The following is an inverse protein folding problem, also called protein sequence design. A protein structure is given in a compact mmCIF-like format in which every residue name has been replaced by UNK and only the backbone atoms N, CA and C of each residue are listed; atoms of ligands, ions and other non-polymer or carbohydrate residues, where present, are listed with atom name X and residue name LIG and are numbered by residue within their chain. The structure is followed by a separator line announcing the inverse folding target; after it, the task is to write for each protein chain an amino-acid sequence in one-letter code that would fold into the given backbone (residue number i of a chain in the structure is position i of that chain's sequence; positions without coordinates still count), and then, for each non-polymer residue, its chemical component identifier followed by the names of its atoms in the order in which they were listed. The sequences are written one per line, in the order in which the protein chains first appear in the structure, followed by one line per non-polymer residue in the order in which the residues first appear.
data_IF_929877202363
#
_entry.id   IF_929877202363
#
_cell.length_a   1.000
_cell.length_b   1.000
_cell.length_c   1.000
_cell.angle_alpha   90.00
_cell.angle_beta   90.00
_cell.angle_gamma   90.00
#
_symmetry.space_group_name_H-M   'P 1'
#
loop_
_entity.id
_entity.type
_entity.pdbx_description
1 polymer ?
#
# COMPACT_ATOMS: atom_id res chain seq x y z
N UNK A 1 -7.82 -62.28 -36.65
CA UNK A 1 -6.52 -60.99 -36.60
C UNK A 1 -7.67 -59.64 -36.42
N UNK A 2 -7.87 -59.19 -35.20
CA UNK A 2 -8.37 -58.22 -34.76
C UNK A 2 -7.80 -56.72 -34.38
N UNK A 3 -7.54 -55.59 -35.43
CA UNK A 3 -6.58 -54.46 -35.62
C UNK A 3 -7.29 -53.64 -34.77
N UNK A 4 -6.12 -53.19 -33.03
CA UNK A 4 -6.71 -52.08 -32.14
C UNK A 4 -6.68 -51.00 -33.19
N UNK A 5 -7.34 -49.58 -33.16
CA UNK A 5 -7.23 -48.94 -33.35
C UNK A 5 -6.95 -47.97 -32.14
N UNK A 6 -5.50 -47.18 -32.83
CA UNK A 6 -5.15 -46.04 -31.85
C UNK A 6 -5.55 -44.52 -31.33
N UNK A 7 -5.24 -44.28 -30.07
CA UNK A 7 -5.98 -42.95 -29.61
C UNK A 7 -4.99 -41.70 -29.74
N UNK A 8 -6.30 -41.12 -30.54
CA UNK A 8 -6.00 -39.86 -31.42
C UNK A 8 -5.37 -38.91 -30.29
N UNK A 9 -3.60 -38.35 -31.13
CA UNK A 9 -3.21 -37.09 -29.96
C UNK A 9 -4.00 -36.23 -30.43
N UNK A 10 -3.16 -35.35 -28.67
CA UNK A 10 -4.12 -34.31 -27.56
C UNK A 10 -3.86 -32.88 -29.02
N UNK A 11 -5.11 -32.45 -29.48
CA UNK A 11 -4.59 -30.86 -29.81
C UNK A 11 -3.19 -29.71 -29.61
N UNK A 12 -2.87 -29.36 -30.17
CA UNK A 12 -1.67 -28.50 -29.61
C UNK A 12 -2.31 -27.42 -28.91
N UNK A 13 -1.79 -27.42 -27.56
CA UNK A 13 -2.51 -25.93 -26.86
C UNK A 13 -2.66 -24.37 -26.92
N UNK A 14 -3.28 -23.61 -27.10
CA UNK A 14 -2.95 -22.00 -27.48
C UNK A 14 -2.66 -21.64 -26.11
N UNK A 15 -1.30 -21.34 -26.06
CA UNK A 15 -0.73 -20.74 -25.18
C UNK A 15 -1.51 -19.15 -25.01
N UNK A 16 -1.96 -18.86 -23.45
CA UNK A 16 -2.46 -17.56 -23.36
C UNK A 16 -1.27 -16.18 -24.03
N UNK A 17 -1.58 -15.25 -24.98
CA UNK A 17 -0.89 -14.39 -25.13
C UNK A 17 -0.55 -13.42 -24.09
N UNK A 18 -1.47 -13.07 -23.35
CA UNK A 18 -1.47 -12.28 -22.10
C UNK A 18 -0.39 -12.67 -20.84
N UNK A 19 0.10 -13.56 -20.49
CA UNK A 19 0.56 -13.49 -19.71
C UNK A 19 2.87 -13.57 -19.85
N UNK A 20 2.62 -13.85 -21.23
CA UNK A 20 3.81 -12.94 -21.57
C UNK A 20 4.22 -12.09 -21.70
N UNK A 21 3.17 -11.05 -21.96
CA UNK A 21 3.03 -9.53 -22.20
C UNK A 21 3.90 -9.16 -20.65
N UNK A 22 3.33 -9.07 -19.53
CA UNK A 22 3.38 -9.00 -18.25
C UNK A 22 4.72 -9.14 -17.73
N UNK A 23 5.13 -10.93 -17.59
CA UNK A 23 6.54 -11.07 -18.12
C UNK A 23 7.50 -10.69 -18.95
N UNK A 24 7.29 -10.11 -19.62
CA UNK A 24 7.92 -9.14 -20.66
C UNK A 24 8.31 -7.86 -20.07
N UNK A 25 7.24 -7.10 -20.12
CA UNK A 25 7.30 -5.73 -18.95
C UNK A 25 8.49 -5.61 -17.85
N UNK A 26 7.52 -6.99 -17.05
CA UNK A 26 9.09 -6.47 -15.80
C UNK A 26 9.72 -7.16 -16.25
N UNK A 27 10.16 -7.97 -17.06
CA UNK A 27 11.67 -8.07 -17.71
C UNK A 27 12.64 -7.13 -18.23
N UNK A 28 11.79 -5.69 -19.25
CA UNK A 28 12.40 -4.74 -19.42
C UNK A 28 12.26 -4.07 -18.90
N UNK A 29 11.68 -3.38 -17.99
CA UNK A 29 11.55 -2.54 -16.85
C UNK A 29 12.87 -2.89 -15.86
N UNK A 30 13.04 -4.24 -15.34
CA UNK A 30 14.31 -4.92 -14.54
C UNK A 30 15.76 -4.78 -15.69
N UNK A 31 16.01 -5.21 -16.90
CA UNK A 31 16.77 -4.56 -17.57
C UNK A 31 16.98 -3.20 -18.21
N UNK A 32 16.14 -2.24 -17.97
CA UNK A 32 16.18 -0.90 -17.83
C UNK A 32 16.94 -0.58 -16.66
N UNK A 33 16.55 -0.73 -15.55
CA UNK A 33 17.11 -0.37 -14.54
C UNK A 33 18.16 -1.06 -14.31
N UNK A 34 18.36 -2.34 -14.44
CA UNK A 34 19.98 -2.94 -14.31
C UNK A 34 21.31 -2.02 -15.40
N UNK A 35 20.53 -1.73 -16.88
CA UNK A 35 21.33 -1.48 -17.73
C UNK A 35 21.35 0.08 -17.52
N UNK A 36 20.61 1.20 -16.60
CA UNK A 36 20.47 2.54 -15.60
C UNK A 36 21.68 2.26 -15.18
N UNK A 37 21.61 1.21 -13.98
CA UNK A 37 22.69 1.13 -12.51
C UNK A 37 23.98 0.66 -13.20
N UNK A 38 24.21 -0.08 -14.26
CA UNK A 38 25.44 -0.79 -14.31
C UNK A 38 25.93 -0.01 -15.60
N UNK A 39 25.53 0.84 -16.61
CA UNK A 39 25.94 1.97 -17.61
C UNK A 39 26.49 2.64 -17.02
N UNK A 40 25.45 3.62 -15.39
CA UNK A 40 25.36 4.47 -15.18
C UNK A 40 24.29 5.93 -15.89
N UNK A 41 23.80 6.40 -15.02
CA UNK A 41 23.54 8.18 -15.72
C UNK A 41 24.46 8.49 -16.47
N UNK A 42 24.52 8.41 -17.64
CA UNK A 42 26.04 9.30 -18.28
C UNK A 42 26.08 10.42 -18.28
N UNK A 43 26.90 11.31 -19.35
CA UNK A 43 26.80 12.57 -19.27
C UNK A 43 25.42 13.66 -19.32
N UNK A 44 24.82 12.75 -20.08
CA UNK A 44 23.17 13.57 -20.75
C UNK A 44 22.54 13.70 -19.16
N UNK A 45 22.71 12.66 -18.61
CA UNK A 45 21.63 12.73 -17.40
C UNK A 45 22.21 13.71 -16.07
N UNK A 46 23.55 13.67 -16.08
CA UNK A 46 24.18 14.93 -14.73
C UNK A 46 23.85 16.62 -15.48
N UNK A 47 23.92 16.57 -16.83
CA UNK A 47 23.44 17.93 -17.75
C UNK A 47 21.99 18.02 -17.40
N UNK A 48 20.96 17.21 -17.37
CA UNK A 48 19.68 17.60 -17.54
C UNK A 48 18.89 17.07 -16.25
N UNK A 49 19.52 16.82 -15.47
CA UNK A 49 18.62 15.90 -14.18
C UNK A 49 19.71 16.49 -12.82
N UNK A 50 20.96 16.36 -12.92
CA UNK A 50 22.27 16.83 -11.80
C UNK A 50 22.55 17.74 -11.82
N UNK A 51 22.74 18.40 -12.52
CA UNK A 51 23.64 20.10 -12.68
C UNK A 51 22.43 20.71 -12.01
N UNK A 52 21.17 20.46 -12.84
CA UNK A 52 19.95 21.72 -12.51
C UNK A 52 19.61 21.47 -11.19
N UNK A 53 19.46 20.26 -10.58
CA UNK A 53 19.14 20.01 -9.44
C UNK A 53 20.07 20.46 -7.77
N UNK A 54 21.38 20.36 -8.04
CA UNK A 54 21.96 20.70 -7.21
C UNK A 54 22.24 22.21 -7.27
N UNK A 55 22.41 22.77 -8.64
CA UNK A 55 22.24 24.39 -8.51
C UNK A 55 20.52 24.83 -7.95
N UNK A 56 19.22 24.00 -8.43
CA UNK A 56 18.59 24.32 -7.26
C UNK A 56 18.35 24.47 -5.99
N UNK A 57 19.40 23.06 -5.12
CA UNK A 57 19.52 23.30 -3.70
C UNK A 57 20.17 23.80 -3.35
N UNK A 58 21.29 24.67 -4.03
CA UNK A 58 22.06 25.60 -3.63
C UNK A 58 20.83 26.97 -3.62
N UNK A 59 20.67 26.96 -4.43
CA UNK A 59 19.60 28.26 -4.27
C UNK A 59 18.79 28.59 -3.42
N UNK A 60 17.95 27.03 -3.30
CA UNK A 60 17.20 27.03 -1.82
C UNK A 60 18.01 27.36 -0.65
N UNK A 61 19.08 26.89 -0.29
CA UNK A 61 19.80 26.82 0.77
C UNK A 61 20.35 28.24 0.95
N UNK A 62 20.34 29.41 -0.06
CA UNK A 62 20.46 30.54 0.11
C UNK A 62 18.70 31.54 0.53
N UNK A 63 17.66 30.63 -0.04
CA UNK A 63 16.48 31.21 0.60
C UNK A 63 16.03 30.80 1.99
N UNK A 64 16.67 29.86 2.55
CA UNK A 64 16.10 29.40 3.63
C UNK A 64 17.54 29.33 5.02
N UNK A 65 18.54 30.31 4.57
CA UNK A 65 19.04 31.23 5.25
C UNK A 65 20.56 30.22 5.74
N UNK A 66 20.74 29.44 4.94
CA UNK A 66 21.74 28.50 4.94
C UNK A 66 21.67 27.49 5.65
N UNK A 67 20.33 27.03 5.99
CA UNK A 67 19.66 26.05 6.69
C UNK A 67 19.43 24.38 5.05
N UNK A 68 20.80 23.85 5.22
CA UNK A 68 20.46 22.99 3.73
C UNK A 68 19.80 21.73 4.13
N UNK A 69 19.59 21.35 5.22
CA UNK A 69 18.10 20.36 5.56
C UNK A 69 16.98 20.82 5.21
N UNK A 70 16.57 22.20 5.39
CA UNK A 70 15.21 22.88 5.49
C UNK A 70 15.57 23.36 3.74
N UNK A 71 16.59 23.17 3.08
CA UNK A 71 16.41 23.74 1.59
C UNK A 71 15.93 21.46 0.61
N UNK A 72 16.48 21.04 0.97
CA UNK A 72 15.86 19.40 0.72
C UNK A 72 14.32 19.34 1.26
N UNK A 73 13.83 20.14 2.07
CA UNK A 73 12.72 19.88 2.53
C UNK A 73 11.65 20.93 1.50
N UNK A 74 12.05 22.05 1.22
CA UNK A 74 11.69 22.96 0.85
C UNK A 74 11.69 22.76 -1.07
N UNK A 75 12.18 22.16 -1.34
CA UNK A 75 13.36 21.58 -2.67
C UNK A 75 11.85 20.39 -2.67
N UNK A 76 11.73 19.14 -1.79
CA UNK A 76 10.84 18.21 -1.56
C UNK A 76 9.43 18.71 -2.18
N UNK A 77 9.16 19.85 -1.15
CA UNK A 77 7.54 20.44 -0.99
C UNK A 77 7.20 20.66 -2.52
N UNK A 78 8.33 21.65 -2.85
CA UNK A 78 8.05 22.08 -4.71
C UNK A 78 7.65 20.89 -5.46
N UNK A 79 8.62 19.98 -5.78
CA UNK A 79 8.61 18.69 -6.48
C UNK A 79 6.91 18.12 -6.47
N UNK A 80 6.62 18.26 -4.97
CA UNK A 80 5.28 17.60 -4.75
C UNK A 80 4.46 17.99 -4.93
N UNK A 81 4.59 19.41 -5.24
CA UNK A 81 3.16 20.77 -5.31
C UNK A 81 3.33 20.32 -7.21
N UNK A 82 4.51 20.20 -7.67
CA UNK A 82 4.33 20.40 -9.43
C UNK A 82 3.82 18.43 -9.75
N UNK A 83 3.92 17.90 -9.05
CA UNK A 83 3.16 16.66 -9.39
C UNK A 83 2.07 16.16 -8.27
N UNK A 84 1.19 17.24 -7.66
CA UNK A 84 -0.05 16.69 -6.92
C UNK A 84 -1.12 16.59 -7.73
N UNK A 85 -1.47 17.63 -9.46
CA UNK A 85 -2.19 16.91 -9.96
C UNK A 85 -2.16 15.35 -10.11
N UNK A 86 -1.55 15.09 -10.62
CA UNK A 86 -0.60 13.56 -11.24
C UNK A 86 -0.73 12.89 -9.76
N UNK A 87 -0.17 12.67 -8.57
CA UNK A 87 -0.48 11.75 -7.46
C UNK A 87 -1.94 12.21 -7.18
N UNK A 88 -3.02 12.96 -7.13
CA UNK A 88 -4.31 12.72 -6.98
C UNK A 88 -4.96 11.77 -8.13
N UNK A 89 -4.14 12.09 -9.26
CA UNK A 89 -5.42 11.06 -9.75
C UNK A 89 -5.29 9.75 -10.26
N UNK A 90 -3.67 8.97 -9.97
CA UNK A 90 -2.82 8.17 -9.15
C UNK A 90 -4.00 7.63 -8.28
N UNK A 91 -4.10 8.62 -7.08
CA UNK A 91 -4.90 7.70 -5.75
C UNK A 91 -6.22 7.72 -5.57
N UNK A 92 -7.20 8.17 -6.89
CA UNK A 92 -8.27 8.21 -7.32
C UNK A 92 -8.73 6.94 -8.09
N UNK A 93 -7.44 6.68 -8.67
CA UNK A 93 -7.44 5.02 -9.74
C UNK A 93 -7.35 4.25 -8.94
N UNK A 94 -6.47 4.34 -7.98
CA UNK A 94 -6.54 2.90 -6.67
C UNK A 94 -7.63 3.15 -5.72
N UNK A 95 -8.49 4.10 -5.81
CA UNK A 95 -9.41 4.23 -4.74
C UNK A 95 -10.80 3.23 -5.39
N UNK A 96 -10.85 3.29 -6.89
CA UNK A 96 -12.10 3.04 -7.60
C UNK A 96 -11.54 1.83 -8.09
N UNK A 97 -10.25 1.03 -7.85
CA UNK A 97 -9.87 -0.27 -7.88
C UNK A 97 -10.47 -1.02 -6.35
N UNK A 98 -10.38 -0.35 -5.47
CA UNK A 98 -11.16 -0.49 -3.81
C UNK A 98 -12.38 -1.08 -3.97
N UNK A 99 -13.25 0.18 -4.70
CA UNK A 99 -14.32 0.33 -5.16
C UNK A 99 -14.76 -1.08 -5.50
N UNK A 100 -13.84 -1.27 -6.60
CA UNK A 100 -14.01 -2.30 -7.81
C UNK A 100 -14.07 -3.84 -6.89
N UNK A 101 -13.12 -4.13 -6.12
CA UNK A 101 -13.02 -5.29 -4.94
C UNK A 101 -14.42 -6.25 -5.19
N UNK A 102 -15.43 -5.94 -4.61
CA UNK A 102 -16.72 -6.87 -4.94
C UNK A 102 -16.57 -7.80 -6.20
N UNK A 103 -16.67 -6.44 -7.49
CA UNK A 103 -16.64 -7.23 -8.93
C UNK A 103 -15.82 -8.17 -9.33
N UNK A 104 -14.71 -7.88 -8.77
CA UNK A 104 -13.10 -8.22 -8.74
C UNK A 104 -13.08 -9.92 -8.69
N UNK A 105 -13.83 -9.88 -7.16
CA UNK A 105 -13.93 -11.36 -6.29
C UNK A 105 -14.74 -12.51 -7.13
N UNK A 106 -16.36 -11.27 -7.75
CA UNK A 106 -16.89 -11.88 -8.69
C UNK A 106 -16.16 -13.19 -9.97
N UNK A 107 -15.75 -11.97 -10.69
CA UNK A 107 -14.99 -12.45 -11.70
C UNK A 107 -13.99 -13.74 -11.46
N UNK A 108 -13.42 -13.55 -9.86
CA UNK A 108 -12.56 -14.53 -10.05
C UNK A 108 -13.21 -15.86 -9.59
N UNK A 109 -14.48 -15.53 -8.93
CA UNK A 109 -15.06 -16.63 -8.54
C UNK A 109 -15.91 -17.44 -10.04
N UNK A 110 -16.34 -16.75 -10.59
CA UNK A 110 -17.11 -17.18 -12.12
C UNK A 110 -16.28 -17.80 -12.79
N UNK A 111 -15.17 -17.12 -12.95
CA UNK A 111 -13.84 -18.10 -13.98
C UNK A 111 -12.91 -18.76 -13.11
N UNK A 112 -13.00 -19.81 -13.25
CA UNK A 112 -11.85 -20.87 -13.04
C UNK A 112 -10.72 -21.11 -13.95
N UNK A 113 -11.15 -20.76 -15.02
CA UNK A 113 -9.93 -20.78 -16.60
C UNK A 113 -8.94 -19.41 -15.89
N UNK A 114 -7.79 -19.44 -16.49
CA UNK A 114 -7.36 -18.66 -16.03
C UNK A 114 -6.89 -17.53 -17.10
N UNK A 115 -7.06 -18.13 -18.50
CA UNK A 115 -7.04 -16.92 -19.28
C UNK A 115 -8.77 -16.18 -19.23
N UNK A 116 -9.85 -17.00 -19.14
CA UNK A 116 -10.87 -16.06 -19.48
C UNK A 116 -10.73 -15.34 -18.02
N UNK A 117 -10.24 -15.83 -17.04
CA UNK A 117 -10.23 -14.89 -15.88
C UNK A 117 -9.50 -13.62 -16.26
N UNK A 118 -8.30 -13.59 -16.44
CA UNK A 118 -7.64 -12.54 -17.01
C UNK A 118 -7.92 -11.80 -18.20
N UNK A 119 -9.02 -11.95 -18.91
CA UNK A 119 -9.70 -11.51 -20.10
C UNK A 119 -10.75 -10.81 -19.23
N UNK A 120 -11.67 -11.22 -18.52
CA UNK A 120 -12.91 -10.31 -17.91
C UNK A 120 -12.51 -9.03 -16.81
N UNK A 121 -11.64 -10.02 -16.33
CA UNK A 121 -10.42 -8.89 -15.02
C UNK A 121 -10.29 -7.75 -16.02
N UNK A 122 -9.31 -7.77 -17.23
CA UNK A 122 -8.91 -6.87 -18.06
C UNK A 122 -10.20 -5.52 -18.61
N UNK A 123 -11.43 -6.84 -18.92
CA UNK A 123 -12.80 -5.63 -18.87
C UNK A 123 -13.12 -4.97 -18.17
N UNK A 124 -13.24 -5.85 -17.06
CA UNK A 124 -13.69 -4.76 -15.70
C UNK A 124 -12.50 -3.62 -15.50
N UNK A 125 -11.34 -3.40 -15.47
CA UNK A 125 -10.40 -2.76 -15.39
C UNK A 125 -10.83 -1.89 -16.22
N UNK A 126 -11.03 -1.71 -17.38
CA UNK A 126 -11.69 -0.83 -18.50
C UNK A 126 -12.67 0.15 -18.58
N UNK A 127 -13.79 -0.47 -17.37
CA UNK A 127 -15.28 -0.30 -17.41
C UNK A 127 -14.88 0.49 -16.44
N UNK A 128 -14.34 0.36 -15.63
CA UNK A 128 -13.86 1.20 -14.62
C UNK A 128 -13.30 1.92 -14.09
N UNK A 129 -12.44 2.39 -15.87
CA UNK A 129 -11.27 3.24 -16.02
C UNK A 129 -9.93 3.25 -15.16
N UNK A 130 -9.45 1.79 -14.55
CA UNK A 130 -8.73 1.53 -14.21
C UNK A 130 -7.66 1.86 -15.45
N UNK A 131 -6.62 2.49 -15.02
CA UNK A 131 -5.47 2.34 -15.68
C UNK A 131 -4.19 1.61 -15.10
N UNK A 132 -3.89 0.02 -15.16
CA UNK A 132 -2.85 -0.53 -14.35
C UNK A 132 -1.20 0.02 -14.14
N UNK A 133 -0.82 0.93 -15.69
CA UNK A 133 0.35 1.50 -16.51
C UNK A 133 0.51 2.73 -15.29
N UNK A 134 -0.71 3.54 -14.87
CA UNK A 134 -1.03 4.36 -14.22
C UNK A 134 -0.27 4.42 -12.84
N UNK A 135 -0.36 2.97 -12.29
CA UNK A 135 0.05 2.70 -10.56
C UNK A 135 1.99 2.78 -11.13
N UNK A 136 2.37 2.20 -12.12
CA UNK A 136 3.95 1.86 -12.05
C UNK A 136 4.57 3.12 -12.29
N UNK A 137 3.98 4.05 -12.94
CA UNK A 137 4.77 5.41 -13.18
C UNK A 137 5.30 5.78 -12.53
N UNK A 138 4.82 6.41 -10.86
CA UNK A 138 5.46 6.86 -9.61
C UNK A 138 6.52 6.10 -9.08
N UNK A 139 6.60 4.67 -9.41
CA UNK A 139 7.39 4.06 -9.17
C UNK A 139 9.02 4.59 -9.93
N UNK A 140 8.57 4.55 -11.18
CA UNK A 140 9.80 4.97 -11.96
C UNK A 140 10.26 6.53 -11.99
N UNK A 141 9.30 7.63 -11.71
CA UNK A 141 9.88 8.96 -11.38
C UNK A 141 10.15 8.81 -10.37
N UNK A 142 10.05 7.99 -9.14
CA UNK A 142 10.53 7.99 -7.66
C UNK A 142 11.72 7.77 -8.06
N UNK A 143 12.19 6.58 -8.21
CA UNK A 143 13.32 5.86 -8.72
C UNK A 143 14.47 6.78 -9.37
N UNK A 144 14.32 7.80 -10.29
CA UNK A 144 14.63 8.53 -11.11
C UNK A 144 14.93 9.80 -10.41
N UNK A 145 14.00 10.29 -9.56
CA UNK A 145 14.35 11.26 -8.71
C UNK A 145 15.31 10.89 -7.45
N UNK A 146 15.22 9.98 -6.80
CA UNK A 146 15.88 9.35 -5.60
C UNK A 146 17.47 9.21 -6.09
N UNK A 147 17.66 8.77 -7.62
CA UNK A 147 18.70 8.45 -7.97
C UNK A 147 19.39 9.89 -8.40
N UNK A 148 18.82 10.72 -8.71
CA UNK A 148 19.44 12.17 -9.04
C UNK A 148 19.54 13.21 -7.74
N UNK A 149 18.41 12.74 -6.50
CA UNK A 149 19.01 13.41 -5.16
C UNK A 149 20.25 12.65 -4.39
N UNK A 150 20.25 11.12 -4.29
CA UNK A 150 21.45 10.91 -3.93
C UNK A 150 22.48 11.08 -4.29
N UNK A 151 23.00 10.97 -5.58
CA UNK A 151 23.83 11.89 -6.47
C UNK A 151 24.41 13.26 -6.00
N UNK A 152 23.18 14.01 -5.96
CA UNK A 152 23.68 15.20 -5.49
C UNK A 152 24.14 15.81 -4.31
N UNK A 153 23.20 14.71 -3.21
CA UNK A 153 23.80 14.93 -1.63
C UNK A 153 25.11 14.28 -1.52
N UNK A 154 25.79 13.34 -2.84
CA UNK A 154 26.98 12.99 -2.70
C UNK A 154 28.63 13.83 -3.07
N UNK A 155 27.56 14.58 -3.83
CA UNK A 155 28.29 16.09 -4.15
C UNK A 155 28.40 17.16 -3.23
N UNK A 156 27.03 17.51 -2.59
CA UNK A 156 27.06 18.53 -1.67
C UNK A 156 27.47 18.32 -0.49
N UNK A 157 27.72 17.22 0.08
CA UNK A 157 27.63 16.80 1.65
C UNK A 157 28.38 15.75 1.74
N UNK A 158 29.39 15.01 0.91
CA UNK A 158 30.17 13.81 1.15
C UNK A 158 31.65 14.17 1.75
N UNK A 159 31.77 15.37 2.17
CA UNK A 159 32.83 15.36 3.05
C UNK A 159 34.03 15.20 2.82
N UNK A 160 34.44 15.52 1.58
CA UNK A 160 35.55 14.69 0.90
C UNK A 160 36.23 15.72 -0.05
N UNK A 161 37.57 16.31 -0.65
CA UNK A 161 37.58 17.00 -1.38
C UNK A 161 37.47 16.86 -2.55
N UNK A 162 37.28 15.92 -3.33
CA UNK A 162 36.63 15.11 -4.43
C UNK A 162 35.47 15.62 -4.39
N UNK A 163 34.63 15.38 -3.52
CA UNK A 163 33.64 15.88 -3.28
C UNK A 163 33.04 17.72 -3.44
N UNK A 164 33.78 18.36 -3.16
CA UNK A 164 34.06 19.52 -3.11
C UNK A 164 34.12 20.25 -4.91
N UNK A 165 34.96 19.96 -5.40
CA UNK A 165 35.73 19.67 -6.36
C UNK A 165 34.36 19.27 -7.38
N UNK A 166 33.81 18.02 -7.66
CA UNK A 166 32.82 17.73 -8.48
C UNK A 166 31.07 18.36 -8.24
N UNK A 167 31.53 19.03 -6.60
CA UNK A 167 30.35 20.33 -6.58
C UNK A 167 30.29 21.34 -7.45
N UNK A 168 31.43 22.24 -7.34
CA UNK A 168 32.39 23.46 -7.79
C UNK A 168 31.75 23.12 -9.37
N UNK A 169 32.30 21.74 -10.24
CA UNK A 169 32.17 21.65 -11.55
C UNK A 169 30.34 21.88 -12.19
N UNK A 170 29.67 21.26 -11.45
CA UNK A 170 28.61 21.17 -11.68
C UNK A 170 27.70 22.93 -11.00
N UNK A 171 28.41 23.34 -10.53
CA UNK A 171 27.84 25.01 -10.24
C UNK A 171 27.61 25.83 -11.31
N UNK A 172 26.08 26.53 -11.86
CA UNK A 172 26.83 27.31 -12.65
C UNK A 172 27.78 28.96 -12.16
N UNK A 173 28.00 29.48 -13.58
CA UNK A 173 28.74 30.33 -12.98
C UNK A 173 27.90 32.05 -12.43
N UNK A 174 27.50 31.59 -11.21
CA UNK A 174 26.63 32.81 -10.43
C UNK A 174 27.26 32.79 -9.24
N UNK A 175 27.85 34.43 -9.09
CA UNK A 175 28.68 34.47 -7.89
C UNK A 175 27.64 34.33 -6.73
N UNK A 176 26.24 34.08 -6.41
CA UNK A 176 25.67 33.96 -5.69
C UNK A 176 25.94 32.61 -5.01
N UNK A 177 25.86 31.57 -6.15
CA UNK A 177 26.01 29.95 -5.41
C UNK A 177 27.48 29.45 -5.56
N UNK A 178 28.36 30.30 -5.75
CA UNK A 178 29.82 30.00 -5.40
C UNK A 178 29.82 30.37 -3.43
N UNK A 179 29.27 31.35 -3.19
CA UNK A 179 29.32 32.07 -2.26
C UNK A 179 29.12 31.07 -1.03
N UNK A 180 28.14 30.79 -1.46
CA UNK A 180 26.88 30.03 -0.50
C UNK A 180 27.69 28.62 -0.13
N UNK A 181 29.02 28.15 -0.78
CA UNK A 181 29.94 27.38 -0.16
C UNK A 181 30.79 27.71 0.47
N UNK A 182 30.90 26.69 2.13
CA UNK A 182 30.63 25.74 2.20
C UNK A 182 29.13 25.67 3.02
N UNK A 183 28.77 24.47 2.52
CA UNK A 183 27.25 24.68 2.97
C UNK A 183 26.97 23.58 4.12
N UNK A 184 26.05 24.27 5.21
CA UNK A 184 25.92 23.63 6.63
C UNK A 184 25.65 22.34 6.12
N UNK A 185 26.09 21.14 6.85
CA UNK A 185 25.69 19.78 7.24
C UNK A 185 25.02 19.52 8.35
N UNK A 186 24.71 20.35 9.17
CA UNK A 186 24.21 19.83 10.40
C UNK A 186 22.23 20.61 10.08
N UNK A 187 21.59 19.85 10.15
CA UNK A 187 20.39 19.83 10.61
C UNK A 187 19.49 19.06 11.48
N UNK A 188 19.05 19.56 12.46
CA UNK A 188 18.53 19.02 13.79
C UNK A 188 19.70 18.29 14.47
N UNK A 189 19.91 16.91 14.67
CA UNK A 189 20.12 15.69 15.24
C UNK A 189 21.44 15.19 14.41
N UNK A 190 21.65 15.34 13.41
CA UNK A 190 21.77 14.85 11.96
C UNK A 190 22.86 15.39 11.28
N UNK A 191 23.87 14.90 10.71
CA UNK A 191 24.73 14.98 9.67
C UNK A 191 24.36 15.21 8.42
N UNK A 192 23.82 15.52 7.29
CA UNK A 192 23.64 15.22 6.18
C UNK A 192 24.27 14.48 5.40
N UNK A 193 25.28 14.53 5.25
CA UNK A 193 26.54 13.71 4.42
C UNK A 193 26.96 12.38 4.93
N UNK A 194 26.42 11.88 6.79
CA UNK A 194 26.22 11.00 6.95
C UNK A 194 25.28 9.59 7.56
N UNK A 195 25.27 8.53 7.50
CA UNK A 195 24.15 8.07 7.89
C UNK A 195 24.01 8.56 9.34
N UNK A 196 22.31 8.48 9.93
CA UNK A 196 22.07 8.43 11.24
C UNK A 196 22.25 7.84 12.29
N UNK A 197 23.14 7.93 12.89
CA UNK A 197 23.27 6.85 14.15
C UNK A 197 22.59 6.69 15.02
N UNK A 198 21.43 7.81 15.28
CA UNK A 198 20.50 7.41 16.30
C UNK A 198 19.47 6.54 16.11
N UNK A 199 19.70 5.97 14.83
CA UNK A 199 18.55 5.50 13.86
C UNK A 199 17.02 6.01 13.89
N UNK A 200 16.76 7.21 14.53
CA UNK A 200 15.52 7.55 14.52
C UNK A 200 14.98 8.44 12.96
N UNK A 201 15.88 8.65 12.17
CA UNK A 201 15.32 8.76 10.64
C UNK A 201 15.40 7.48 10.30
N UNK A 202 15.77 6.59 10.27
CA UNK A 202 14.92 5.45 9.66
C UNK A 202 14.23 4.55 10.07
N UNK A 203 13.97 4.58 11.47
CA UNK A 203 12.58 4.05 11.93
C UNK A 203 11.09 5.02 11.61
N UNK A 204 11.53 6.24 11.72
CA UNK A 204 10.50 7.43 10.70
C UNK A 204 10.06 7.24 9.30
N UNK A 205 11.28 6.92 8.72
CA UNK A 205 10.93 6.48 7.05
C UNK A 205 10.54 4.93 6.92
N UNK A 206 10.58 3.86 7.88
CA UNK A 206 10.01 2.40 7.65
C UNK A 206 8.50 2.71 8.24
N UNK A 207 8.35 3.80 9.55
CA UNK A 207 6.82 4.10 9.79
C UNK A 207 6.11 4.27 8.93
N UNK A 208 6.51 5.10 8.31
CA UNK A 208 5.69 6.62 7.47
C UNK A 208 5.76 5.78 6.08
N UNK A 209 6.74 5.07 5.56
CA UNK A 209 6.29 4.15 4.60
C UNK A 209 5.61 3.08 5.00
N UNK A 210 5.22 2.65 5.96
CA UNK A 210 4.67 1.70 6.41
C UNK A 210 2.92 2.08 6.29
N UNK A 211 3.03 2.72 7.05
CA UNK A 211 1.34 3.64 7.31
C UNK A 211 1.19 3.95 5.69
N UNK A 212 1.76 5.29 4.80
CA UNK A 212 1.65 5.14 3.15
C UNK A 212 1.18 3.80 2.10
N UNK A 213 1.43 3.14 2.67
CA UNK A 213 1.49 1.44 1.98
C UNK A 213 -0.14 1.23 2.01
N UNK A 214 -0.08 0.86 3.43
CA UNK A 214 -1.82 0.31 4.21
C UNK A 214 -2.50 1.51 3.67
N UNK A 215 -2.56 2.83 3.54
CA UNK A 215 -3.97 3.51 3.31
C UNK A 215 -4.08 3.56 1.58
N UNK A 216 -3.21 2.50 0.80
CA UNK A 216 -3.06 2.43 -0.21
C UNK A 216 -3.73 1.57 -1.04
N UNK A 217 -3.88 0.08 0.35
CA UNK A 217 -3.48 -1.52 0.09
C UNK A 217 -5.09 -1.86 -0.22
N UNK A 218 -5.41 -2.32 -1.08
CA UNK A 218 -6.57 -3.37 -1.22
C UNK A 218 -7.18 -4.73 -1.11
N UNK A 219 -7.95 -4.89 -0.23
CA UNK A 219 -8.01 -6.10 0.25
C UNK A 219 -8.52 -6.90 -0.64
N UNK A 220 -7.98 -8.31 -0.38
CA UNK A 220 -8.38 -9.47 -1.58
C UNK A 220 -8.84 -10.94 -1.21
N UNK A 221 -10.09 -11.40 -1.80
CA UNK A 221 -10.59 -12.34 -0.87
C UNK A 221 -9.68 -13.58 -1.14
N UNK A 222 -9.04 -13.75 -2.27
CA UNK A 222 -8.25 -14.77 -2.15
C UNK A 222 -7.02 -14.71 -1.05
N UNK A 223 -6.90 -15.80 0.07
CA UNK A 223 -6.18 -15.83 1.26
C UNK A 223 -4.42 -15.85 0.75
N UNK A 224 -4.42 -16.54 -0.03
CA UNK A 224 -2.72 -16.87 -0.68
C UNK A 224 -2.11 -15.31 -0.90
N UNK A 225 -3.34 -14.66 -1.79
CA UNK A 225 -2.90 -13.28 -2.34
C UNK A 225 -2.79 -12.51 -1.60
N UNK A 226 -3.68 -12.40 -0.77
CA UNK A 226 -4.16 -11.54 0.54
C UNK A 226 -2.35 -11.52 1.47
N UNK A 227 -2.23 -13.01 1.79
CA UNK A 227 -0.81 -12.96 2.35
C UNK A 227 0.06 -12.38 1.75
N UNK A 228 0.52 -12.67 0.24
CA UNK A 228 1.51 -12.40 -0.49
C UNK A 228 1.81 -10.45 -0.55
N UNK A 229 0.40 -9.63 -0.48
CA UNK A 229 0.00 -8.10 -0.13
C UNK A 229 0.57 -7.65 0.94
N UNK A 230 0.32 -8.70 2.52
CA UNK A 230 0.75 -8.65 3.07
C UNK A 230 1.81 -8.10 3.47
N UNK A 231 2.91 -9.78 3.05
CA UNK A 231 3.91 -9.53 3.00
C UNK A 231 4.96 -8.35 2.36
N UNK A 232 4.53 -7.72 1.48
CA UNK A 232 4.95 -6.61 0.37
C UNK A 232 4.62 -5.32 1.66
N UNK A 233 3.43 -4.97 2.04
CA UNK A 233 3.40 -4.22 2.86
C UNK A 233 4.51 -4.08 4.10
N UNK A 234 5.04 -5.20 4.37
CA UNK A 234 5.81 -5.19 5.77
C UNK A 234 7.34 -5.01 5.37
N UNK A 235 7.51 -5.64 4.46
CA UNK A 235 8.91 -6.07 3.12
C UNK A 235 9.45 -4.87 2.87
N UNK A 236 8.95 -3.72 2.23
CA UNK A 236 9.51 -2.99 1.60
C UNK A 236 9.62 -1.78 2.60
N UNK A 237 8.87 -1.11 3.30
CA UNK A 237 9.05 -0.64 4.71
C UNK A 237 10.20 -0.91 5.58
N UNK A 238 10.79 -2.33 5.70
CA UNK A 238 11.86 -3.15 6.63
C UNK A 238 12.85 -2.44 5.53
N UNK A 239 12.75 -2.68 4.14
CA UNK A 239 13.94 -2.14 3.40
C UNK A 239 14.45 -1.26 3.23
N UNK A 240 13.57 -0.37 3.38
CA UNK A 240 13.60 1.18 3.13
C UNK A 240 14.07 1.48 4.60
N UNK A 241 14.47 1.05 5.63
CA UNK A 241 14.35 1.35 6.93
C UNK A 241 15.99 0.98 7.03
N UNK A 242 16.34 -0.83 6.42
CA UNK A 242 17.84 -0.87 6.20
C UNK A 242 18.62 -0.38 5.64
N UNK A 243 18.04 0.16 4.27
CA UNK A 243 18.59 0.88 3.22
C UNK A 243 18.92 2.03 3.90
N UNK A 244 18.11 2.90 4.54
CA UNK A 244 18.24 4.46 5.45
C UNK A 244 19.39 3.86 6.48
N UNK A 245 20.19 3.04 6.75
CA UNK A 245 20.74 3.55 7.70
C UNK A 245 22.01 2.92 7.07
N UNK A 246 21.88 2.86 6.12
CA UNK A 246 23.51 3.25 5.09
C UNK A 246 23.69 4.24 4.07
N UNK A 247 22.35 4.74 3.96
CA UNK A 247 22.35 6.08 2.99
C UNK A 247 22.81 7.86 3.97
N UNK A 248 23.27 8.37 3.00
CA UNK A 248 23.14 9.59 4.31
C UNK A 248 22.26 10.41 4.44
N UNK A 249 21.89 10.99 5.36
CA UNK A 249 20.25 11.54 6.51
C UNK A 249 19.87 12.41 5.29
N UNK A 250 20.68 13.27 4.67
CA UNK A 250 19.69 14.40 3.56
C UNK A 250 18.65 13.39 2.78
N UNK A 251 19.40 12.09 2.16
CA UNK A 251 18.06 11.38 1.57
C UNK A 251 16.97 10.70 2.69
N UNK A 252 16.86 10.15 3.64
CA UNK A 252 16.24 10.01 4.43
C UNK A 252 14.77 10.89 4.73
N UNK A 253 15.71 12.69 5.18
CA UNK A 253 15.01 13.65 5.54
C UNK A 253 13.63 14.03 4.03
N UNK A 254 14.16 14.13 2.58
CA UNK A 254 13.40 13.74 1.90
C UNK A 254 12.56 12.50 1.77
N UNK A 255 12.91 11.48 2.19
CA UNK A 255 11.74 10.36 2.20
C UNK A 255 10.60 10.84 2.93
N UNK A 256 11.19 11.42 4.76
CA UNK A 256 10.01 11.82 5.42
C UNK A 256 8.91 12.53 5.27
N UNK A 257 9.81 13.94 4.16
CA UNK A 257 8.85 15.34 3.90
C UNK A 257 7.77 14.34 2.48
N UNK A 258 8.41 13.92 1.78
CA UNK A 258 8.07 13.30 0.74
C UNK A 258 6.55 12.09 0.69
N UNK A 259 7.02 11.60 2.05
CA UNK A 259 6.02 10.57 2.79
C UNK A 259 4.96 11.59 3.54
N UNK A 260 5.27 12.11 4.54
CA UNK A 260 4.41 13.40 4.68
C UNK A 260 3.55 13.86 3.84
N UNK A 261 3.77 14.06 2.81
CA UNK A 261 3.11 14.88 1.87
C UNK A 261 2.44 13.72 1.28
N UNK A 262 2.48 12.43 0.96
CA UNK A 262 1.84 11.26 0.20
C UNK A 262 0.76 11.17 1.01
N UNK A 263 1.03 11.48 2.79
CA UNK A 263 0.10 10.75 3.63
C UNK A 263 -0.95 12.09 3.86
N UNK A 264 -0.87 13.68 3.61
CA UNK A 264 -1.76 14.20 3.17
C UNK A 264 -2.85 14.11 2.23
N UNK A 265 -2.06 13.70 0.92
CA UNK A 265 -2.94 13.36 -0.61
C UNK A 265 -3.63 12.59 -0.16
N UNK A 266 -3.43 11.24 0.23
CA UNK A 266 -3.88 9.92 0.67
C UNK A 266 -4.86 10.49 1.33
N UNK A 267 -4.91 11.48 2.20
CA UNK A 267 -5.73 11.77 3.52
C UNK A 267 -6.95 12.51 2.88
N UNK A 268 -6.42 13.81 1.84
CA UNK A 268 -7.57 14.16 0.90
C UNK A 268 -8.31 13.46 0.14
N UNK A 269 -7.65 12.33 -0.53
CA UNK A 269 -8.29 11.38 -1.38
C UNK A 269 -9.36 10.25 -0.66
N UNK A 270 -8.60 9.95 0.19
CA UNK A 270 -9.41 8.62 0.79
C UNK A 270 -9.99 8.65 2.22
N UNK A 271 -10.07 10.38 2.46
CA UNK A 271 -10.70 10.69 3.84
C UNK A 271 -10.09 10.16 4.88
N UNK A 272 -10.79 10.77 6.62
CA UNK A 272 -10.25 10.48 7.57
C UNK A 272 -10.28 8.67 7.77
N UNK A 273 -11.29 8.26 7.35
CA UNK A 273 -11.16 6.23 7.59
C UNK A 273 -9.91 5.88 7.44
N UNK A 274 -8.92 6.64 6.14
CA UNK A 274 -7.71 5.99 5.74
C UNK A 274 -6.08 5.72 6.98
N UNK A 275 -6.75 6.91 7.94
CA UNK A 275 -6.00 7.42 8.84
C UNK A 275 -6.20 6.71 10.13
N UNK A 276 -7.40 5.97 10.13
CA UNK A 276 -7.74 5.00 11.50
C UNK A 276 -6.68 4.05 12.05
N UNK A 277 -6.69 4.42 13.41
CA UNK A 277 -5.92 3.49 14.23
C UNK A 277 -5.89 1.72 13.76
N UNK A 278 -7.59 1.47 13.90
CA UNK A 278 -8.51 0.57 13.47
C UNK A 278 -7.79 0.17 12.16
N UNK A 279 -7.55 0.78 11.29
CA UNK A 279 -7.06 -0.09 9.93
C UNK A 279 -5.62 -0.02 9.86
N UNK A 280 -4.96 0.63 10.48
CA UNK A 280 -3.01 0.45 10.66
C UNK A 280 -2.75 -0.51 11.66
N UNK A 281 -2.96 -0.92 12.40
CA UNK A 281 -2.88 -1.69 13.08
C UNK A 281 -3.59 -3.35 13.38
N UNK A 282 -4.89 -3.26 12.70
CA UNK A 282 -5.78 -4.31 12.25
C UNK A 282 -5.12 -5.48 10.99
N UNK A 283 -4.85 -6.84 11.05
CA UNK A 283 -4.88 -7.21 9.62
C UNK A 283 -6.15 -6.92 8.86
N UNK A 284 -5.72 -6.44 7.55
CA UNK A 284 -6.84 -5.87 6.19
C UNK A 284 -8.04 -7.40 6.74
N UNK A 285 -9.17 -7.23 6.98
CA UNK A 285 -10.20 -8.48 7.30
C UNK A 285 -10.62 -8.66 5.97
N UNK A 286 -10.15 -10.47 5.51
CA UNK A 286 -10.87 -10.42 3.78
C UNK A 286 -12.32 -9.91 4.21
N UNK A 287 -13.28 -9.22 3.75
CA UNK A 287 -14.53 -9.09 3.33
C UNK A 287 -15.08 -10.62 3.24
N UNK A 288 -15.87 -10.77 4.92
CA UNK A 288 -16.99 -11.71 5.14
C UNK A 288 -17.63 -12.37 3.86
N UNK A 289 -16.63 -13.93 3.57
CA UNK A 289 -17.55 -14.35 2.37
C UNK A 289 -19.34 -13.75 2.21
N UNK A 290 -20.04 -13.56 1.82
CA UNK A 290 -21.60 -13.73 2.00
C UNK A 290 -22.26 -14.58 2.12
N UNK A 291 -22.97 -14.81 3.16
CA UNK A 291 -23.47 -16.23 3.50
C UNK A 291 -23.77 -16.90 2.27
N UNK A 292 -22.88 -17.84 1.99
CA UNK A 292 -23.58 -18.61 1.12
C UNK A 292 -24.88 -19.30 1.11
N UNK A 293 -25.43 -19.90 -0.02
CA UNK A 293 -26.75 -20.38 -0.20
C UNK A 293 -27.31 -21.31 0.68
N UNK A 294 -25.93 -22.16 1.46
CA UNK A 294 -26.44 -22.83 2.91
C UNK A 294 -27.20 -22.19 4.04
N UNK A 295 -26.94 -20.71 4.36
CA UNK A 295 -27.47 -19.96 5.39
C UNK A 295 -28.75 -20.03 4.90
N UNK A 296 -29.41 -19.14 3.64
CA UNK A 296 -30.96 -19.29 3.43
C UNK A 296 -31.21 -21.02 3.51
N UNK A 297 -30.77 -21.53 3.61
CA UNK A 297 -30.79 -23.10 3.27
C UNK A 297 -31.60 -23.70 4.90
N UNK A 298 -30.34 -23.11 5.62
CA UNK A 298 -30.70 -23.32 7.34
C UNK A 298 -31.82 -22.56 8.00
N UNK A 299 -32.40 -21.16 7.26
CA UNK A 299 -32.81 -20.11 8.21
C UNK A 299 -34.64 -20.47 7.01
N UNK A 300 -34.39 -21.34 5.93
CA UNK A 300 -35.71 -21.88 5.65
C UNK A 300 -36.29 -23.69 5.99
N UNK A 301 -35.13 -24.20 5.96
CA UNK A 301 -35.25 -25.19 6.91
C UNK A 301 -35.88 -25.15 8.59
N UNK A 302 -35.25 -23.67 9.29
CA UNK A 302 -35.81 -23.88 10.50
C UNK A 302 -37.52 -23.41 10.62
N UNK A 303 -37.68 -22.66 9.02
CA UNK A 303 -39.12 -21.86 8.50
C UNK A 303 -40.15 -23.38 9.03
N UNK A 304 -39.63 -24.16 8.14
CA UNK A 304 -40.24 -25.70 7.96
C UNK A 304 -40.68 -26.00 8.77
N UNK A 305 -39.89 -26.34 9.94
CA UNK A 305 -40.02 -26.73 11.42
C UNK A 305 -41.18 -26.64 12.37
N UNK A 306 -41.12 -25.07 12.14
CA UNK A 306 -42.18 -24.85 12.84
C UNK A 306 -43.80 -24.56 12.54
N UNK A 307 -43.92 -25.30 11.42
CA UNK A 307 -45.17 -25.45 10.31
C UNK A 307 -45.29 -27.43 10.11
N UNK A 308 -45.72 -27.81 11.16
CA UNK A 308 -46.37 -29.11 10.84
C UNK A 308 -47.55 -29.22 12.22
N UNK A 309 -48.97 -29.85 11.99
CA UNK A 309 -49.81 -29.41 12.60
C UNK A 309 -49.94 -31.10 13.56
N UNK A 310 -50.02 -30.43 14.73
CA UNK A 310 -50.64 -31.26 15.52
C UNK A 310 -52.15 -32.57 15.32
N UNK A 311 -51.93 -33.49 14.91
CA UNK A 311 -52.88 -34.66 14.93
C UNK A 311 -52.20 -35.93 15.01
N UNK A 312 -52.27 -36.42 16.00
CA UNK A 312 -53.00 -37.18 16.93
C UNK A 312 -52.78 -38.20 17.87
N UNK A 313 -53.81 -38.38 19.20
CA UNK A 313 -53.73 -39.87 19.84
C UNK A 313 -55.16 -39.59 20.79
N UNK A 314 -55.75 -40.96 21.42
CA UNK A 314 -56.95 -40.92 21.58
C UNK A 314 -57.29 -40.90 23.13
N UNK A 315 -58.34 -40.24 23.79
CA UNK A 315 -59.15 -40.54 24.62
C UNK A 315 -59.19 -41.85 25.39
N UNK A 316 -58.57 -42.11 26.89
CA UNK A 316 -59.95 -42.83 27.61
C UNK A 316 -59.14 -42.35 28.68
N UNK A 317 -60.45 -42.13 30.05
CA UNK A 317 -60.79 -41.76 31.32
C UNK A 317 -61.61 -42.81 32.11
N UNK A 318 -61.49 -42.52 33.32
CA UNK A 318 -60.47 -42.19 34.43
C UNK A 318 -60.73 -43.26 35.59
N UNK A 319 -60.33 -43.11 36.84
CA UNK A 319 -60.76 -43.67 38.36
C UNK A 319 -59.08 -43.56 39.13
N UNK A 320 -58.92 -42.93 40.37
CA UNK A 320 -59.45 -42.87 41.25
C UNK A 320 -58.45 -42.44 42.35
N UNK A 321 -58.85 -42.19 43.45
CA UNK A 321 -58.28 -41.68 44.71
C UNK A 321 -57.07 -42.02 45.36
N UNK A 322 -56.06 -40.98 45.85
CA UNK A 322 -55.65 -41.14 46.63
C UNK A 322 -54.43 -39.67 47.17
N UNK A 323 -54.26 -38.74 48.42
CA UNK A 323 -53.58 -38.10 48.96
C UNK A 323 -52.60 -39.27 49.92
N UNK A 324 -51.68 -38.49 50.33
CA UNK A 324 -50.95 -37.39 50.46
C UNK A 324 -48.97 -36.93 50.57
N UNK A 325 -48.55 -36.15 50.83
CA UNK A 325 -47.67 -35.16 51.70
C UNK A 325 -45.88 -35.76 50.62
N UNK A 326 -44.82 -34.86 50.60
CA UNK A 326 -44.58 -33.79 51.71
C UNK A 326 -43.14 -33.35 51.32
N UNK A 327 -43.56 -31.95 51.65
CA UNK A 327 -42.18 -30.82 51.83
C UNK A 327 -40.95 -30.95 51.09
N UNK A 328 -40.56 -29.81 50.43
CA UNK A 328 -40.20 -28.71 51.90
C UNK A 328 -40.21 -27.23 50.58
N UNK A 329 -40.70 -26.46 51.25
CA UNK A 329 -40.82 -24.75 51.34
C UNK A 329 -39.72 -23.87 51.08
N UNK A 330 -38.79 -22.69 51.55
CA UNK A 330 -40.20 -22.36 50.04
C UNK A 330 -38.56 -20.82 49.44
N UNK A 331 -39.52 -20.23 48.60
CA UNK A 331 -38.77 -18.71 48.25
C UNK A 331 -38.98 -17.70 49.10
N UNK A 332 -37.82 -16.84 48.96
CA UNK A 332 -37.82 -15.65 49.79
C UNK A 332 -37.71 -14.41 48.21
N UNK A 333 -38.59 -13.72 47.93
CA UNK A 333 -38.45 -12.46 47.09
C UNK A 333 -38.32 -11.41 47.86
N UNK A 334 -37.31 -10.44 47.19
CA UNK A 334 -38.12 -8.99 47.10
C UNK A 334 -37.73 -8.10 45.92
N UNK A 335 -38.24 -7.79 44.64
CA UNK A 335 -38.76 -6.27 44.85
C UNK A 335 -38.36 -5.09 44.40
N UNK A 336 -38.23 -4.89 43.10
CA UNK A 336 -38.43 -3.67 42.94
C UNK A 336 -37.49 -2.13 43.25
N UNK A 337 -36.64 -1.77 42.52
CA UNK A 337 -36.49 -0.45 41.23
C UNK A 337 -36.61 0.59 42.46
N UNK A 338 -35.87 1.99 42.37
CA UNK A 338 -36.70 3.20 42.31
C UNK A 338 -35.68 4.53 41.54
N UNK A 339 -36.25 5.29 40.69
CA UNK A 339 -35.97 6.09 40.36
C UNK A 339 -35.86 7.65 40.62
N UNK A 340 -34.55 8.13 40.44
CA UNK A 340 -34.53 10.11 40.12
C UNK A 340 -33.21 10.38 40.76
N UNK A 341 -33.05 11.35 39.63
CA UNK A 341 -32.27 12.88 39.08
C UNK A 341 -31.58 13.59 40.43
N UNK A 342 -31.09 14.44 39.70
CA UNK A 342 -30.26 15.78 39.89
C UNK A 342 -29.00 15.38 40.69
N UNK A 343 -27.54 16.50 40.42
CA UNK A 343 -27.65 17.64 40.09
C UNK A 343 -26.66 17.74 38.71
#
# INVERSE_FOLDING_TARGET
MTRVAAPSAPSPSSRPRGSRGNALMFGIIGLVVILFVVLGPGRAWDTFFITPLINALVFLDILVFGQFGLAIILFTLLLRLATIPFTIRQLESTRAMQAAQPQIQEVQKKYKDPKRRQEEMMKLYKEVGFNPLGCAMPLVIQMGVFIALYRALRFVVGGSPESLVGLSQHLYNIPMLQNAIPLDQHFLWLTLGKPDVTYVLPLIVGVSTYVQQKMSMTPNANPQMQQQQQMMAWMMPMMLFFLTLNLPSGVGVYWVTSNVFQLFAGYYVYGRRALSWRQLLMPSAAPAASPGPNAKKREQAKITQSKQPEESAPATAPDGADTPAARVRPAHGKRRGKRKNRR
#
